data_IF_755124206960
#
_entry.id   IF_755124206960
#
_cell.length_a   1.000
_cell.length_b   1.000
_cell.length_c   1.000
_cell.angle_alpha   90.00
_cell.angle_beta   90.00
_cell.angle_gamma   90.00
#
_symmetry.space_group_name_H-M   'P 1'
#
loop_
_entity.id
_entity.type
_entity.pdbx_description
1 polymer ?
#
# COMPACT_ATOMS: atom_id res chain seq x y z
N UNK A 1 4.58 -14.89 10.21
CA UNK A 1 5.82 -14.78 9.56
C UNK A 1 5.48 -14.04 8.06
N UNK A 2 6.33 -13.30 7.61
CA UNK A 2 6.32 -12.66 6.40
C UNK A 2 6.28 -14.07 5.71
N UNK A 3 5.59 -14.51 4.36
CA UNK A 3 5.95 -15.22 3.57
C UNK A 3 7.43 -14.77 2.47
N UNK A 4 8.00 -15.82 2.12
CA UNK A 4 8.93 -15.31 1.72
C UNK A 4 8.83 -14.69 0.13
N UNK A 5 7.99 -15.22 -0.37
CA UNK A 5 7.30 -14.64 -1.55
C UNK A 5 7.04 -13.37 -1.86
N UNK A 6 5.96 -12.47 -0.74
CA UNK A 6 5.92 -11.11 -0.38
C UNK A 6 7.09 -10.78 -0.10
N UNK A 7 7.96 -11.07 0.52
CA UNK A 7 9.42 -10.19 0.74
C UNK A 7 10.08 -9.90 -0.27
N UNK A 8 10.07 -10.83 -1.10
CA UNK A 8 11.04 -10.96 -2.49
C UNK A 8 10.54 -9.99 -3.40
N UNK A 9 9.07 -10.12 -3.44
CA UNK A 9 8.47 -9.39 -4.80
C UNK A 9 8.22 -8.22 -4.36
N UNK A 10 8.07 -7.56 -3.28
CA UNK A 10 8.28 -6.29 -1.79
C UNK A 10 9.67 -5.42 -2.40
N UNK A 11 10.77 -6.34 -2.34
CA UNK A 11 12.08 -6.35 -2.93
C UNK A 11 12.35 -5.52 -4.25
N UNK A 12 11.72 -6.70 -5.13
CA UNK A 12 11.95 -6.48 -6.52
C UNK A 12 10.92 -5.10 -6.93
N UNK A 13 10.01 -4.53 -6.70
CA UNK A 13 9.20 -3.45 -6.64
C UNK A 13 9.76 -1.99 -5.97
N UNK A 14 10.55 -2.05 -5.20
CA UNK A 14 11.43 -1.23 -4.03
C UNK A 14 12.55 -0.87 -4.97
N UNK A 15 13.45 -1.77 -5.71
CA UNK A 15 14.70 -1.75 -6.68
C UNK A 15 14.04 -0.87 -7.80
N UNK A 16 12.64 -1.18 -8.34
CA UNK A 16 11.81 -0.46 -9.81
C UNK A 16 11.55 0.39 -9.55
N UNK A 17 11.08 1.30 -8.20
CA UNK A 17 10.49 2.36 -7.68
C UNK A 17 11.48 3.42 -7.27
N UNK A 18 12.49 3.08 -6.71
CA UNK A 18 13.84 3.72 -6.57
C UNK A 18 13.48 5.32 -6.27
N UNK A 19 13.67 5.44 -7.73
CA UNK A 19 13.12 6.99 -7.97
C UNK A 19 11.88 7.85 -8.06
N UNK A 20 10.83 6.76 -7.86
CA UNK A 20 9.28 7.41 -8.04
C UNK A 20 8.99 7.46 -6.53
N UNK A 21 7.62 8.72 -6.49
CA UNK A 21 7.26 8.45 -5.43
C UNK A 21 6.27 7.34 -4.81
N UNK A 22 5.96 6.46 -4.19
CA UNK A 22 4.83 5.31 -4.07
C UNK A 22 5.02 4.95 -2.48
N UNK A 23 4.00 4.02 -2.07
CA UNK A 23 4.01 3.53 -0.89
C UNK A 23 3.25 1.97 -1.18
N UNK A 24 3.88 1.23 -0.07
CA UNK A 24 2.51 0.09 0.37
C UNK A 24 1.60 0.20 0.97
N UNK A 25 0.28 0.21 0.32
CA UNK A 25 -0.76 0.17 0.97
C UNK A 25 -1.28 -1.11 1.36
N UNK A 26 -2.89 -0.93 2.30
CA UNK A 26 -3.93 -2.28 1.98
C UNK A 26 -3.57 -3.22 3.35
N UNK A 27 -4.02 -4.56 3.17
CA UNK A 27 -3.97 -5.20 3.91
C UNK A 27 -2.31 -5.72 3.99
N UNK A 28 -1.57 -6.13 3.28
CA UNK A 28 0.13 -6.19 3.40
C UNK A 28 0.70 -4.88 4.57
N UNK A 29 0.54 -3.64 4.12
CA UNK A 29 1.31 -2.71 4.93
C UNK A 29 0.67 -2.81 6.02
N UNK A 30 -0.70 -3.40 6.55
CA UNK A 30 -0.98 -3.40 8.24
C UNK A 30 -0.31 -4.60 8.77
N UNK A 31 0.31 -5.71 7.63
CA UNK A 31 1.22 -6.81 8.50
C UNK A 31 2.36 -6.44 8.68
N UNK A 32 3.15 -5.61 8.08
CA UNK A 32 4.17 -4.71 7.76
C UNK A 32 4.22 -4.39 9.03
N UNK A 33 3.47 -3.66 9.55
CA UNK A 33 3.06 -2.87 11.31
C UNK A 33 2.65 -3.89 12.10
N UNK A 34 2.80 -5.02 11.95
CA UNK A 34 2.72 -6.05 13.19
C UNK A 34 0.74 -6.29 13.42
N UNK A 35 0.46 -6.22 12.44
CA UNK A 35 -1.26 -6.24 12.53
C UNK A 35 -1.39 -8.39 12.27
N UNK A 36 -1.77 -9.05 13.08
CA UNK A 36 -2.05 -10.20 12.47
C UNK A 36 -3.21 -10.73 11.40
N UNK A 37 -3.24 -10.23 10.97
CA UNK A 37 -3.63 -10.71 9.51
C UNK A 37 -2.99 -11.54 8.26
N UNK A 38 -3.96 -11.88 7.38
CA UNK A 38 -3.06 -12.59 5.91
C UNK A 38 -3.39 -12.45 4.93
N UNK A 39 -2.42 -11.64 4.79
CA UNK A 39 -2.45 -10.72 3.19
C UNK A 39 -3.10 -11.68 1.73
N UNK A 40 -3.75 -11.41 0.80
CA UNK A 40 -3.78 -11.93 -0.37
C UNK A 40 -2.64 -11.38 -1.65
N UNK A 41 -2.54 -10.28 -1.72
CA UNK A 41 -1.76 -9.18 -2.47
C UNK A 41 -1.11 -8.42 -2.14
N UNK A 42 -0.19 -7.67 -2.58
CA UNK A 42 0.48 -6.62 -2.20
C UNK A 42 0.07 -5.27 -2.83
N UNK A 43 -0.66 -4.36 -2.59
CA UNK A 43 -0.94 -3.09 -2.90
C UNK A 43 0.33 -2.27 -3.19
N UNK A 44 0.00 -1.55 -4.10
CA UNK A 44 1.12 -0.48 -4.04
C UNK A 44 0.50 1.29 -4.56
N UNK A 45 0.80 2.15 -4.17
CA UNK A 45 0.24 3.49 -4.51
C UNK A 45 1.21 4.19 -5.69
N UNK A 46 0.88 5.11 -6.71
CA UNK A 46 1.38 5.90 -7.50
C UNK A 46 0.71 7.04 -7.83
N UNK A 47 1.26 7.83 -8.59
CA UNK A 47 0.50 8.91 -9.60
C UNK A 47 -0.01 8.41 -10.75
N UNK A 48 -0.97 8.55 -10.73
CA UNK A 48 -1.93 8.19 -11.62
C UNK A 48 -1.12 8.04 -13.39
N UNK A 49 -0.58 9.14 -13.51
CA UNK A 49 0.42 9.65 -14.86
C UNK A 49 1.09 8.33 -14.54
N UNK A 50 1.77 7.80 -13.34
CA UNK A 50 3.14 6.65 -13.79
C UNK A 50 1.85 5.07 -13.78
N UNK A 51 1.61 5.14 -13.76
CA UNK A 51 0.86 3.71 -14.50
C UNK A 51 1.18 3.01 -15.70
N UNK A 52 0.93 4.09 -16.80
CA UNK A 52 1.62 3.75 -18.24
C UNK A 52 3.09 3.47 -17.83
N UNK A 53 4.04 3.88 -17.46
CA UNK A 53 5.23 3.67 -17.17
C UNK A 53 5.19 2.46 -16.73
N UNK A 54 4.49 2.40 -15.78
CA UNK A 54 4.18 1.07 -14.79
C UNK A 54 4.40 0.22 -15.80
N UNK A 55 3.39 -0.29 -16.42
CA UNK A 55 3.26 -1.20 -17.60
C UNK A 55 4.56 -1.24 -18.60
N UNK A 56 5.74 -0.54 -18.86
CA UNK A 56 6.50 -0.71 -19.62
C UNK A 56 7.73 -0.65 -18.48
N UNK A 57 7.83 -0.18 -17.23
CA UNK A 57 8.89 -0.75 -16.03
C UNK A 57 8.70 -2.19 -15.74
N UNK A 58 7.37 -2.93 -15.34
CA UNK A 58 7.36 -3.91 -15.15
C UNK A 58 7.22 -5.19 -16.63
N UNK A 59 7.46 -4.58 -17.48
CA UNK A 59 7.22 -5.40 -18.91
C UNK A 59 7.70 -7.26 -18.88
N UNK A 60 8.29 -7.22 -17.76
CA UNK A 60 9.40 -8.59 -18.08
C UNK A 60 8.15 -9.42 -17.16
N UNK A 61 7.58 -8.90 -16.31
CA UNK A 61 5.99 -9.19 -15.89
C UNK A 61 4.82 -9.48 -16.09
N UNK A 62 4.69 -9.31 -17.63
CA UNK A 62 3.90 -8.81 -18.19
C UNK A 62 1.89 -8.73 -17.64
N UNK A 63 2.34 -7.02 -17.60
CA UNK A 63 2.02 -6.46 -16.56
C UNK A 63 0.27 -6.07 -17.68
N UNK A 64 -1.21 -6.26 -16.57
CA UNK A 64 -1.98 -6.42 -17.06
C UNK A 64 -2.66 -4.91 -17.77
N UNK A 65 -3.52 -4.57 -18.46
CA UNK A 65 -4.24 -3.51 -18.82
C UNK A 65 -4.70 -2.59 -17.92
N UNK A 66 -4.64 -1.53 -17.98
CA UNK A 66 -5.18 -0.31 -17.15
C UNK A 66 -6.46 -0.55 -17.03
N UNK A 67 -7.22 -0.70 -15.64
CA UNK A 67 -8.60 -0.59 -15.09
C UNK A 67 -8.97 0.34 -14.08
N UNK A 68 -9.82 0.86 -14.79
CA UNK A 68 -10.55 1.84 -13.67
C UNK A 68 -11.27 1.13 -12.94
N UNK A 69 -11.25 1.50 -11.56
CA UNK A 69 -11.65 0.45 -10.31
C UNK A 69 -12.95 1.31 -10.00
N UNK A 70 -13.80 0.80 -9.08
CA UNK A 70 -15.13 1.37 -8.99
C UNK A 70 -14.22 2.39 -7.67
N UNK A 71 -14.92 3.38 -7.74
CA UNK A 71 -14.08 4.39 -7.09
C UNK A 71 -14.69 3.86 -5.66
N UNK A 72 -13.33 4.04 -4.69
CA UNK A 72 -13.30 3.96 -2.82
C UNK A 72 -14.32 4.96 -2.49
N UNK A 73 -13.82 6.46 -2.82
CA UNK A 73 -14.88 7.43 -2.55
C UNK A 73 -14.78 7.93 -3.48
N UNK A 74 -15.03 9.73 -3.21
CA UNK A 74 -15.44 10.62 -4.67
C UNK A 74 -14.56 10.69 -5.53
N UNK A 75 -13.50 9.91 -5.77
CA UNK A 75 -12.27 10.13 -7.09
C UNK A 75 -12.28 8.76 -7.21
N UNK A 76 -12.22 8.94 -8.55
CA UNK A 76 -11.98 7.36 -9.54
C UNK A 76 -10.31 6.77 -9.01
N UNK A 77 -10.46 5.48 -9.51
CA UNK A 77 -8.68 4.98 -9.15
C UNK A 77 -8.63 4.11 -10.28
N UNK A 78 -6.89 3.67 -11.17
CA UNK A 78 -7.00 3.36 -11.88
C UNK A 78 -5.80 1.96 -11.32
N UNK A 79 -5.95 0.71 -11.76
CA UNK A 79 -5.19 -0.36 -11.77
C UNK A 79 -4.28 -1.15 -12.89
N UNK A 80 -2.63 -1.42 -12.69
CA UNK A 80 -2.57 -2.65 -13.26
C UNK A 80 -2.17 -3.65 -12.04
N UNK A 81 -2.43 -4.99 -12.82
CA UNK A 81 -1.95 -5.90 -12.10
C UNK A 81 -0.72 -6.51 -12.26
N UNK A 82 0.22 -7.09 -11.64
CA UNK A 82 1.35 -7.81 -12.14
C UNK A 82 1.91 -9.27 -10.93
N UNK A 83 2.50 -10.24 -12.09
CA UNK A 83 2.77 -11.47 -10.94
C UNK A 83 4.53 -11.68 -10.58
N UNK A 84 4.54 -11.50 -9.48
CA UNK A 84 6.02 -11.11 -8.90
C UNK A 84 6.36 -12.44 -7.94
N UNK A 85 7.51 -13.68 -8.50
CA UNK A 85 7.51 -14.52 -7.05
C UNK A 85 6.06 -15.13 -6.91
N UNK A 86 5.16 -15.55 -7.78
CA UNK A 86 3.82 -15.92 -7.59
C UNK A 86 3.10 -14.82 -6.52
N UNK A 87 3.10 -14.04 -6.55
CA UNK A 87 2.35 -13.00 -5.52
C UNK A 87 1.48 -12.08 -6.75
N UNK A 88 0.15 -11.82 -6.49
CA UNK A 88 -0.13 -10.37 -7.04
C UNK A 88 -0.07 -9.41 -6.51
N UNK A 89 0.81 -8.36 -7.17
CA UNK A 89 1.15 -7.13 -6.82
C UNK A 89 -0.14 -6.39 -7.61
N UNK A 90 -0.87 -5.40 -7.19
CA UNK A 90 -1.61 -4.35 -7.70
C UNK A 90 -0.68 -3.34 -7.41
N UNK A 91 -0.50 -2.04 -8.76
CA UNK A 91 -0.54 -0.85 -8.75
C UNK A 91 -1.26 0.25 -8.73
N UNK A 92 -1.93 0.16 -7.67
CA UNK A 92 -2.86 1.67 -7.64
C UNK A 92 -2.41 3.03 -8.37
N UNK A 93 -3.17 3.59 -9.12
CA UNK A 93 -2.83 4.82 -9.36
C UNK A 93 -4.06 6.19 -9.40
N UNK A 94 -3.43 7.19 -8.52
CA UNK A 94 -4.24 7.98 -8.21
C UNK A 94 -3.80 9.22 -8.91
N UNK A 95 -5.17 10.26 -9.01
CA UNK A 95 -4.56 12.06 -8.97
C UNK A 95 -4.78 12.43 -7.67
N UNK A 96 -3.89 13.32 -8.26
CA UNK A 96 -3.26 14.39 -6.41
C UNK A 96 -4.33 14.27 -5.45
N UNK A 97 -5.51 14.37 -5.74
CA UNK A 97 -6.35 14.59 -4.80
C UNK A 97 -7.40 13.30 -4.46
N UNK A 98 -6.45 11.83 -4.81
CA UNK A 98 -7.02 10.52 -4.43
C UNK A 98 -6.88 10.15 -3.30
N UNK A 99 -7.92 9.36 -2.79
CA UNK A 99 -7.43 8.81 -1.32
C UNK A 99 -6.16 8.67 -0.47
N UNK A 100 -5.85 8.08 -1.41
CA UNK A 100 -4.52 7.28 -0.71
C UNK A 100 -3.66 8.54 -1.32
N UNK A 101 -3.04 9.01 -2.77
CA UNK A 101 -2.39 9.95 -2.93
C UNK A 101 -2.26 11.27 -2.39
N UNK A 102 -3.38 11.54 -2.55
CA UNK A 102 -3.24 12.87 -1.05
C UNK A 102 -2.42 12.33 0.26
N UNK A 103 -3.04 11.68 0.65
CA UNK A 103 -2.24 10.88 2.33
C UNK A 103 -0.95 11.12 2.10
N UNK A 104 -0.33 10.23 0.79
CA UNK A 104 1.03 9.98 0.67
C UNK A 104 1.80 11.80 0.01
N UNK A 105 1.25 12.63 -0.44
CA UNK A 105 1.72 14.48 -0.37
C UNK A 105 1.83 14.41 0.73
N UNK A 106 0.81 14.56 1.85
CA UNK A 106 0.94 14.64 3.11
C UNK A 106 1.68 14.09 4.02
N UNK A 107 2.65 13.50 3.72
CA UNK A 107 3.97 12.77 4.24
C UNK A 107 3.54 11.47 5.04
N UNK A 108 1.89 11.04 5.42
CA UNK A 108 1.27 10.13 6.12
C UNK A 108 2.38 8.71 6.00
N UNK A 109 3.71 8.30 5.63
CA UNK A 109 4.33 7.80 5.35
C UNK A 109 5.46 7.34 6.42
N UNK A 110 5.69 6.06 6.79
CA UNK A 110 6.97 5.11 7.42
C UNK A 110 7.66 4.90 6.55
N UNK A 111 8.88 4.54 7.02
CA UNK A 111 10.23 3.82 6.20
C UNK A 111 9.86 2.49 7.24
N UNK A 112 9.87 1.79 6.76
CA UNK A 112 10.30 0.45 7.11
C UNK A 112 11.30 -0.15 6.20
N UNK A 113 12.58 -1.35 7.43
CA UNK A 113 13.22 -1.88 6.74
C UNK A 113 13.50 -3.34 6.76
N UNK A 114 13.57 -3.60 5.27
CA UNK A 114 13.34 -5.41 5.55
C UNK A 114 14.31 -5.48 4.77
N UNK A 115 14.75 -6.48 5.50
CA UNK A 115 17.08 -6.36 5.20
C UNK A 115 17.26 -5.27 5.47
N UNK A 116 18.16 -5.09 3.87
CA UNK A 116 18.70 -3.59 3.50
C UNK A 116 17.98 -2.93 2.64
N UNK A 117 16.44 -3.02 2.65
CA UNK A 117 15.85 -2.35 1.65
C UNK A 117 14.73 -1.58 2.78
N UNK A 118 14.87 -0.21 2.24
CA UNK A 118 13.92 0.56 2.78
C UNK A 118 12.19 0.95 1.80
N UNK A 119 11.52 0.63 2.83
CA UNK A 119 10.13 0.44 1.81
C UNK A 119 8.90 1.78 2.99
N UNK A 120 8.91 2.54 1.73
CA UNK A 120 7.95 3.45 2.46
C UNK A 120 6.05 2.44 2.20
N UNK A 121 5.92 2.58 3.55
CA UNK A 121 4.51 2.40 4.07
C UNK A 121 3.86 3.62 4.75
N UNK A 122 2.51 3.02 4.32
CA UNK A 122 1.06 4.43 4.93
C UNK A 122 1.62 3.92 6.35
N UNK A 123 1.01 5.27 7.45
CA UNK A 123 0.83 5.04 8.68
C UNK A 123 -0.68 4.15 8.57
N UNK A 124 -0.54 3.45 9.80
CA UNK A 124 -1.77 2.60 10.31
C UNK A 124 -2.76 3.52 10.27
N UNK A 125 -2.69 4.98 11.02
CA UNK A 125 -4.06 6.37 11.05
C UNK A 125 -4.21 6.50 9.53
N UNK A 126 -3.27 6.66 8.50
CA UNK A 126 -3.68 7.05 7.21
C UNK A 126 -4.36 5.87 6.32
N UNK A 127 -3.75 4.66 6.62
CA UNK A 127 -4.90 3.65 6.41
C UNK A 127 -5.81 3.70 6.97
N UNK A 128 -6.52 3.37 8.34
CA UNK A 128 -7.88 3.42 8.72
C UNK A 128 -8.54 4.43 8.04
N UNK A 129 -8.21 5.87 7.97
CA UNK A 129 -8.76 6.74 7.37
C UNK A 129 -8.95 6.34 5.51
N UNK A 130 -8.42 5.64 5.02
CA UNK A 130 -8.72 5.14 4.08
C UNK A 130 -9.69 3.82 3.82
N UNK A 131 -9.74 3.34 4.59
CA UNK A 131 -10.66 2.20 5.10
C UNK A 131 -12.13 2.51 5.77
N UNK A 132 -12.11 3.44 6.46
CA UNK A 132 -13.27 3.86 6.55
C UNK A 132 -14.27 4.73 5.44
N UNK A 133 -14.40 4.87 4.35
CA UNK A 133 -15.19 5.11 3.30
C UNK A 133 -15.94 3.93 2.90
N UNK A 134 -15.56 2.70 2.81
CA UNK A 134 -16.02 1.19 2.54
C UNK A 134 -15.87 0.44 2.82
N UNK A 135 -15.52 0.37 4.24
CA UNK A 135 -14.54 -0.87 5.09
C UNK A 135 -14.48 -0.70 6.49
N UNK A 136 -15.54 0.22 6.95
CA UNK A 136 -15.73 0.82 8.11
C UNK A 136 -15.80 -0.32 9.22
N UNK A 137 -15.49 -1.82 8.98
CA UNK A 137 -15.02 -2.83 10.30
C UNK A 137 -13.33 -2.81 9.98
N UNK A 138 -12.99 -2.84 9.45
CA UNK A 138 -11.60 -3.12 9.24
C UNK A 138 -11.08 -1.70 9.79
N UNK A 139 -11.28 -0.61 9.16
CA UNK A 139 -10.82 1.02 9.70
C UNK A 139 -10.91 0.56 11.23
N UNK A 140 -12.28 0.14 11.88
CA UNK A 140 -12.44 0.43 13.34
C UNK A 140 -11.02 -1.06 13.84
N UNK A 141 -10.83 -2.09 13.35
CA UNK A 141 -9.69 -2.84 13.52
C UNK A 141 -8.02 -2.40 13.86
N UNK A 142 -8.50 -1.28 12.75
CA UNK A 142 -7.17 -0.55 12.50
C UNK A 142 -6.60 0.61 14.10
N UNK A 143 -7.86 0.55 14.12
CA UNK A 143 -8.23 1.66 15.07
C UNK A 143 -7.69 1.06 17.05
N UNK A 144 -8.83 0.37 17.15
CA UNK A 144 -8.45 -0.03 18.05
C UNK A 144 -7.05 -1.10 18.26
N UNK A 145 -6.40 -1.59 17.04
CA UNK A 145 -5.09 -1.87 17.38
C UNK A 145 -4.24 -0.71 17.28
N UNK A 146 -3.96 0.66 17.25
CA UNK A 146 -3.68 1.40 17.53
C UNK A 146 -3.66 1.68 18.46
N UNK A 147 -4.80 2.04 19.37
CA UNK A 147 -5.46 2.22 20.80
C UNK A 147 -4.51 1.41 21.59
N UNK A 148 -4.52 -0.23 21.69
CA UNK A 148 -3.64 -1.15 22.49
C UNK A 148 -2.33 -1.35 22.06
N UNK A 149 -1.92 -0.52 21.65
CA UNK A 149 -0.35 0.06 20.89
C UNK A 149 0.28 0.88 21.93
N UNK A 150 -0.45 2.32 22.39
CA UNK A 150 -0.53 2.91 23.16
C UNK A 150 -0.02 2.85 24.68
N UNK A 151 0.79 2.41 25.47
CA UNK A 151 0.37 2.24 26.94
C UNK A 151 -0.24 2.87 27.58
N UNK A 152 -0.86 2.63 28.48
CA UNK A 152 -2.21 3.78 29.55
C UNK A 152 -1.61 4.63 29.69
N UNK A 153 -0.26 5.27 29.64
CA UNK A 153 1.09 6.10 30.46
C UNK A 153 0.56 7.90 30.20
N UNK A 154 -0.58 7.92 30.26
CA UNK A 154 -1.04 9.28 30.24
C UNK A 154 -2.52 9.54 30.71
N UNK A 155 -2.62 9.08 31.77
CA UNK A 155 -3.47 9.49 32.58
C UNK A 155 -3.10 9.04 34.05
N UNK A 156 -2.05 10.21 34.35
CA UNK A 156 -1.96 10.93 35.63
C UNK A 156 -1.89 12.22 35.84
#
# INVERSE_FOLDING_TARGET
>A
MLENNFKEALIIISKKLKNRRWAVIGSFNLVLQGMALQPNDLDVIVHLSELKNMQDLFQEYKPSAIQQLTPLGGHPSWAIKIKISGVTVQVLGEKSKGTYFSKLLKKRVLILRIDNTKIPCFTLDAESDAYAIKRKEKSRLIRSFIDNQVPNSAQK
#
